data_IF_040425354091
#
_entry.id   IF_040425354091
#
_cell.length_a   1.000
_cell.length_b   1.000
_cell.length_c   1.000
_cell.angle_alpha   90.00
_cell.angle_beta   90.00
_cell.angle_gamma   90.00
#
_symmetry.space_group_name_H-M   'P 1'
#
loop_
_entity.id
_entity.type
_entity.pdbx_description
1 polymer ?
#
# COMPACT_ATOMS: atom_id res chain seq x y z
N UNK A 1 -7.16 -6.19 -0.79
CA UNK A 1 -7.64 -6.00 0.85
C UNK A 1 -7.08 -5.26 1.43
N UNK A 2 -7.35 -4.09 1.92
CA UNK A 2 -6.87 -3.12 3.21
C UNK A 2 -6.91 -3.66 4.54
N UNK A 3 -6.15 -5.07 4.97
CA UNK A 3 -6.48 -5.49 5.67
C UNK A 3 -4.90 -5.88 6.42
N UNK A 4 -4.44 -6.47 7.32
CA UNK A 4 -3.53 -6.76 7.58
C UNK A 4 -3.00 -8.35 8.59
N UNK A 5 -3.01 -9.05 8.50
CA UNK A 5 -3.64 -10.02 9.54
C UNK A 5 -2.10 -10.07 11.00
N UNK A 6 -2.31 -9.71 11.74
CA UNK A 6 -1.37 -9.94 13.25
C UNK A 6 -1.41 -11.07 13.88
N UNK A 7 -0.57 -12.17 14.10
CA UNK A 7 -0.28 -13.10 15.32
C UNK A 7 -0.40 -12.76 16.28
N UNK A 8 -1.51 -13.03 17.19
CA UNK A 8 -1.90 -12.73 18.74
C UNK A 8 -1.07 -13.72 19.16
N UNK A 9 -1.00 -13.62 20.80
CA UNK A 9 -0.62 -14.26 21.97
C UNK A 9 -1.82 -15.19 22.47
N UNK A 10 -2.23 -16.38 22.32
CA UNK A 10 -3.18 -17.02 22.72
C UNK A 10 -2.55 -17.06 24.89
N UNK A 11 -3.53 -16.81 24.99
CA UNK A 11 -3.47 -16.22 26.82
C UNK A 11 -4.24 -17.71 27.57
N UNK A 12 -5.53 -18.19 26.81
CA UNK A 12 -6.60 -18.98 27.33
C UNK A 12 -7.12 -19.38 26.00
N UNK A 13 -7.27 -21.06 26.20
CA UNK A 13 -7.36 -21.25 24.78
C UNK A 13 -8.96 -21.48 24.76
N UNK A 14 -9.44 -21.49 25.74
CA UNK A 14 -11.07 -21.71 25.58
C UNK A 14 -11.48 -23.49 25.05
N UNK A 15 -11.99 -23.20 23.71
CA UNK A 15 -12.80 -24.37 23.34
C UNK A 15 -11.45 -24.57 22.04
N UNK A 16 -10.58 -23.37 21.75
CA UNK A 16 -9.84 -24.20 20.47
C UNK A 16 -9.10 -25.35 20.67
N UNK A 17 -8.80 -25.72 21.78
CA UNK A 17 -8.05 -27.77 21.55
C UNK A 17 -9.12 -28.50 20.84
N UNK A 18 -10.51 -28.29 21.68
CA UNK A 18 -11.31 -29.17 21.02
C UNK A 18 -11.34 -28.70 19.79
N UNK A 19 -11.84 -27.97 19.50
CA UNK A 19 -12.04 -27.49 17.62
C UNK A 19 -11.09 -27.79 16.83
N UNK A 20 -9.76 -27.58 17.09
CA UNK A 20 -8.80 -28.58 16.55
C UNK A 20 -8.16 -29.71 16.63
N UNK A 21 -8.51 -30.58 17.83
CA UNK A 21 -8.83 -32.21 18.01
C UNK A 21 -9.80 -32.57 16.78
N UNK A 22 -11.57 -31.65 16.60
CA UNK A 22 -12.39 -31.91 15.73
C UNK A 22 -11.56 -31.77 14.04
N UNK A 23 -10.97 -30.70 13.91
CA UNK A 23 -10.83 -30.31 12.65
C UNK A 23 -9.70 -31.45 11.91
N UNK A 24 -8.93 -31.83 12.86
CA UNK A 24 -7.61 -33.14 12.63
C UNK A 24 -8.43 -34.53 12.23
N UNK A 25 -9.14 -34.63 12.84
CA UNK A 25 -10.27 -35.78 12.91
C UNK A 25 -10.82 -35.50 11.41
N UNK A 26 -11.75 -34.44 11.11
CA UNK A 26 -12.69 -34.61 9.81
C UNK A 26 -11.39 -34.22 8.87
N UNK A 27 -10.49 -33.89 8.68
CA UNK A 27 -9.22 -34.14 7.78
C UNK A 27 -8.92 -35.46 7.68
N UNK A 28 -8.61 -36.35 8.45
CA UNK A 28 -7.92 -37.38 8.10
C UNK A 28 -9.39 -38.42 7.69
N UNK A 29 -10.51 -37.96 8.52
CA UNK A 29 -11.61 -38.97 8.27
C UNK A 29 -11.98 -39.02 6.52
N UNK A 30 -12.05 -37.60 6.47
CA UNK A 30 -12.34 -37.54 4.72
C UNK A 30 -11.73 -38.05 3.80
N UNK A 31 -9.82 -37.88 3.91
CA UNK A 31 -9.09 -38.56 2.92
C UNK A 31 -9.31 -40.11 2.85
N UNK A 32 -9.53 -40.92 4.27
CA UNK A 32 -10.13 -42.23 3.94
C UNK A 32 -11.54 -42.63 3.75
N UNK A 33 -12.54 -41.42 3.42
CA UNK A 33 -13.84 -42.11 2.75
C UNK A 33 -13.60 -41.46 1.66
N UNK A 34 -13.09 -40.84 1.01
CA UNK A 34 -12.63 -40.29 -0.24
C UNK A 34 -11.52 -41.26 -0.81
N UNK A 35 -10.40 -42.11 -0.29
CA UNK A 35 -10.29 -43.41 -1.14
C UNK A 35 -11.26 -44.58 -1.34
N UNK A 36 -12.15 -44.68 -0.71
CA UNK A 36 -12.79 -45.93 -0.11
C UNK A 36 -14.38 -45.21 -1.32
N UNK A 37 -14.64 -43.90 -2.03
CA UNK A 37 -15.48 -43.50 -2.44
C UNK A 37 -16.68 -43.30 -1.91
N UNK A 38 -16.73 -42.98 -0.65
CA UNK A 38 -17.91 -42.54 0.38
C UNK A 38 -18.02 -41.39 0.78
N UNK A 39 -19.33 -40.52 0.60
CA UNK A 39 -19.33 -39.73 1.12
C UNK A 39 -19.19 -39.14 2.52
N UNK A 40 -18.91 -38.03 2.65
CA UNK A 40 -18.98 -37.53 4.33
C UNK A 40 -19.96 -37.21 4.71
N UNK A 41 -20.63 -37.97 5.74
CA UNK A 41 -22.23 -37.15 6.81
C UNK A 41 -22.23 -35.89 7.00
N UNK A 42 -22.91 -35.88 7.39
CA UNK A 42 -23.64 -34.05 7.64
C UNK A 42 -22.53 -33.39 8.97
N UNK A 43 -22.61 -32.30 9.33
CA UNK A 43 -21.38 -31.60 10.15
C UNK A 43 -21.93 -31.73 11.72
N UNK A 44 -20.63 -32.71 12.57
CA UNK A 44 -21.17 -33.10 13.74
C UNK A 44 -21.59 -31.43 14.63
N UNK A 45 -22.80 -31.11 15.66
CA UNK A 45 -23.58 -30.66 16.33
C UNK A 45 -22.59 -29.55 16.97
N UNK A 46 -20.92 -30.39 17.21
CA UNK A 46 -19.99 -29.77 18.82
C UNK A 46 -19.24 -28.42 17.25
N UNK A 47 -19.40 -28.46 16.30
CA UNK A 47 -18.58 -28.25 15.17
C UNK A 47 -19.11 -26.84 14.17
N UNK A 48 -18.31 -25.63 14.10
CA UNK A 48 -19.60 -24.75 13.68
C UNK A 48 -19.11 -25.15 12.20
N UNK A 49 -20.86 -24.81 11.38
CA UNK A 49 -21.04 -25.31 9.98
C UNK A 49 -19.99 -25.44 8.94
N UNK A 50 -19.58 -24.34 8.98
CA UNK A 50 -18.00 -23.40 8.17
C UNK A 50 -16.94 -23.80 7.56
N UNK A 51 -16.46 -24.05 9.42
CA UNK A 51 -15.23 -24.59 10.07
C UNK A 51 -15.05 -26.61 9.83
N UNK A 52 -16.41 -26.78 9.48
CA UNK A 52 -16.34 -28.40 9.54
C UNK A 52 -16.24 -28.82 7.43
N UNK A 53 -16.97 -27.36 6.42
CA UNK A 53 -16.18 -27.66 5.04
C UNK A 53 -14.94 -27.29 4.70
N UNK A 54 -14.79 -26.10 5.75
CA UNK A 54 -13.80 -25.76 5.63
C UNK A 54 -12.69 -26.73 5.83
N UNK A 55 -12.60 -27.84 7.04
CA UNK A 55 -11.71 -28.83 7.70
C UNK A 55 -11.79 -30.02 6.19
N UNK A 56 -13.07 -30.17 5.28
CA UNK A 56 -13.35 -31.18 4.68
C UNK A 56 -12.77 -30.75 2.72
N UNK A 57 -12.31 -29.46 2.73
CA UNK A 57 -12.57 -28.98 1.08
C UNK A 57 -11.61 -28.37 1.25
N UNK A 58 -10.39 -27.95 2.21
CA UNK A 58 -9.17 -26.92 1.87
C UNK A 58 -8.69 -27.32 2.57
N UNK A 59 -6.87 -27.18 2.04
CA UNK A 59 -5.86 -27.23 2.17
C UNK A 59 -5.51 -26.38 3.86
N UNK A 60 -5.56 -25.62 3.15
CA UNK A 60 -5.82 -24.32 4.97
C UNK A 60 -6.95 -24.11 5.36
N UNK A 61 -7.07 -24.64 6.75
CA UNK A 61 -8.10 -24.43 7.61
C UNK A 61 -7.97 -22.97 8.08
N UNK A 62 -8.11 -21.67 7.29
CA UNK A 62 -8.61 -20.48 8.12
C UNK A 62 -10.17 -20.09 8.67
N UNK A 63 -10.11 -19.97 9.92
CA UNK A 63 -11.73 -19.49 10.30
C UNK A 63 -11.79 -18.65 10.94
N UNK A 64 -12.78 -17.83 10.03
CA UNK A 64 -13.19 -16.62 10.64
C UNK A 64 -13.92 -15.66 9.43
N UNK A 65 -14.35 -14.16 9.22
CA UNK A 65 -14.36 -13.66 10.56
C UNK A 65 -14.79 -14.12 11.85
N UNK A 66 -13.57 -13.64 13.22
CA UNK A 66 -14.70 -14.01 14.53
C UNK A 66 -14.45 -12.95 15.10
N UNK A 67 -16.00 -12.17 15.84
CA UNK A 67 -16.56 -11.39 16.39
C UNK A 67 -15.14 -11.29 17.52
N UNK A 68 -14.61 -10.17 17.89
CA UNK A 68 -13.85 -9.62 19.28
C UNK A 68 -14.47 -8.91 20.26
N UNK A 69 -14.30 -9.03 21.70
CA UNK A 69 -15.00 -9.01 22.82
C UNK A 69 -14.23 -8.35 23.43
N UNK A 70 -14.53 -6.88 24.14
CA UNK A 70 -13.69 -6.15 25.40
C UNK A 70 -12.21 -5.45 24.65
N UNK A 71 -11.76 -4.83 26.01
CA UNK A 71 -10.26 -4.56 25.33
C UNK A 71 -9.27 -5.68 25.19
N UNK A 72 -7.49 -5.32 25.18
CA UNK A 72 -6.52 -6.32 25.12
C UNK A 72 -6.76 -6.39 26.47
N UNK A 73 -6.78 -7.63 26.79
CA UNK A 73 -7.07 -9.09 26.13
C UNK A 73 -8.31 -9.25 25.35
N UNK A 74 -8.35 -9.67 24.29
CA UNK A 74 -10.11 -9.78 24.08
C UNK A 74 -10.00 -11.25 23.80
N UNK A 75 -11.26 -11.39 24.11
CA UNK A 75 -12.45 -12.50 24.09
C UNK A 75 -12.82 -12.84 22.73
N UNK A 76 -12.64 -14.26 22.02
CA UNK A 76 -13.20 -14.32 20.48
C UNK A 76 -14.46 -14.89 21.08
N UNK A 77 -15.63 -14.31 20.20
CA UNK A 77 -17.00 -14.30 20.11
C UNK A 77 -17.65 -16.27 19.69
N UNK A 78 -17.94 -16.46 20.77
CA UNK A 78 -18.63 -18.23 19.88
C UNK A 78 -17.04 -19.46 20.73
N UNK A 79 -16.04 -18.73 20.95
CA UNK A 79 -14.87 -19.85 21.24
C UNK A 79 -14.68 -20.03 22.62
N UNK A 80 -14.81 -18.72 23.58
CA UNK A 80 -14.63 -18.61 24.77
C UNK A 80 -12.54 -18.43 24.86
N UNK A 81 -11.84 -18.41 23.99
CA UNK A 81 -10.65 -18.37 24.15
C UNK A 81 -10.31 -16.62 24.23
N UNK A 82 -9.10 -16.55 25.03
CA UNK A 82 -8.42 -15.19 25.12
C UNK A 82 -7.42 -14.73 24.50
N UNK A 83 -7.17 -13.87 23.71
CA UNK A 83 -5.97 -13.39 22.82
C UNK A 83 -5.47 -12.16 23.24
N UNK A 84 -4.30 -11.84 23.31
CA UNK A 84 -3.29 -10.61 23.39
C UNK A 84 -2.56 -9.96 22.10
N UNK A 85 -3.24 -8.79 22.01
CA UNK A 85 -2.22 -8.08 20.92
C UNK A 85 -1.35 -7.46 21.44
N UNK A 86 0.10 -7.21 20.87
CA UNK A 86 0.85 -6.02 20.91
C UNK A 86 0.74 -4.71 20.00
N UNK A 87 0.04 -4.50 19.71
CA UNK A 87 -0.48 -3.17 18.90
C UNK A 87 -1.65 -2.73 19.53
N UNK A 88 -1.57 -1.51 19.68
CA UNK A 88 -2.49 -0.38 20.96
C UNK A 88 -3.83 -0.27 19.72
N UNK A 89 -3.63 -0.27 18.52
CA UNK A 89 -4.99 -0.55 17.45
C UNK A 89 -6.06 -1.19 18.34
N UNK A 90 -7.41 -1.16 17.68
CA UNK A 90 -8.11 -2.29 18.01
C UNK A 90 -8.21 -2.67 16.71
N UNK A 91 -8.55 -3.70 16.85
CA UNK A 91 -8.31 -4.96 16.23
C UNK A 91 -10.17 -4.91 15.04
N UNK A 92 -10.31 -5.66 14.20
CA UNK A 92 -11.63 -5.17 13.35
C UNK A 92 -12.73 -7.05 13.53
N UNK A 93 -11.39 -8.09 13.32
CA UNK A 93 -11.97 -9.52 14.14
C UNK A 93 -10.77 -10.09 14.23
N UNK A 94 -10.75 -11.32 14.12
CA UNK A 94 -9.78 -12.31 14.21
C UNK A 94 -10.07 -13.52 12.94
N UNK A 95 -8.64 -14.54 12.92
CA UNK A 95 -9.03 -15.45 12.46
C UNK A 95 -8.21 -16.25 12.83
N UNK A 96 -8.65 -17.18 12.91
CA UNK A 96 -8.29 -18.56 13.54
C UNK A 96 -7.51 -19.22 12.67
N UNK A 97 -6.13 -20.02 12.50
CA UNK A 97 -5.46 -20.96 11.46
C UNK A 97 -5.53 -22.09 12.41
N UNK A 98 -6.05 -23.23 11.86
CA UNK A 98 -6.14 -24.70 12.31
C UNK A 98 -5.43 -25.62 11.35
N UNK A 99 -4.80 -24.94 10.68
CA UNK A 99 -3.81 -25.80 9.32
C UNK A 99 -2.82 -27.20 9.70
N UNK A 100 -2.09 -26.78 10.80
CA UNK A 100 -1.01 -27.48 11.44
C UNK A 100 -1.23 -27.46 13.18
N UNK A 101 -1.29 -26.23 13.61
CA UNK A 101 -1.14 -26.26 14.85
C UNK A 101 -2.53 -24.90 15.03
N UNK A 102 -2.87 -24.53 16.10
CA UNK A 102 -3.72 -23.55 16.37
C UNK A 102 -2.89 -22.17 16.63
N UNK A 103 -3.23 -21.20 15.61
CA UNK A 103 -2.52 -20.02 15.59
C UNK A 103 -4.28 -18.90 15.39
N UNK A 104 -3.91 -17.88 16.11
CA UNK A 104 -4.99 -16.56 15.97
C UNK A 104 -4.43 -15.59 15.62
N UNK A 105 -4.82 -15.13 14.20
CA UNK A 105 -4.81 -13.67 13.82
C UNK A 105 -5.73 -12.56 14.09
N UNK A 106 -4.74 -11.96 14.40
CA UNK A 106 -6.26 -10.35 14.72
C UNK A 106 -5.72 -9.28 13.25
N UNK A 107 -6.89 -9.21 12.79
CA UNK A 107 -7.02 -8.42 11.06
C UNK A 107 -7.23 -6.59 11.71
N UNK A 108 -6.28 -6.09 11.20
CA UNK A 108 -6.19 -4.51 11.43
C UNK A 108 -6.49 -4.06 10.00
N UNK A 109 -6.85 -2.90 10.44
CA UNK A 109 -7.07 -1.81 8.91
C UNK A 109 -5.08 -1.41 8.89
N UNK A 110 -5.16 -1.82 7.47
CA UNK A 110 -3.69 -1.25 6.82
C UNK A 110 -3.79 -0.03 6.82
N UNK A 111 -2.60 0.97 7.76
CA UNK A 111 -2.34 2.24 7.72
C UNK A 111 -2.32 2.91 6.28
N UNK A 112 -3.08 3.87 5.99
CA UNK A 112 -2.96 4.66 4.92
C UNK A 112 -1.76 5.41 4.82
N UNK A 113 -1.40 5.55 3.71
CA UNK A 113 -0.20 7.04 3.49
C UNK A 113 -1.10 8.03 2.29
N UNK A 114 -0.32 9.35 2.52
CA UNK A 114 -0.24 10.01 2.24
C UNK A 114 0.92 10.15 1.09
N UNK A 115 0.79 9.75 0.01
CA UNK A 115 2.03 10.20 -0.93
C UNK A 115 1.94 10.80 -2.11
N UNK A 116 3.32 11.99 -1.81
CA UNK A 116 3.65 13.11 -3.35
C UNK A 116 4.21 12.44 -3.71
N UNK A 117 4.31 13.57 -5.06
CA UNK A 117 4.94 12.70 -6.43
C UNK A 117 5.65 13.94 -6.88
N UNK A 118 6.66 14.03 -7.30
CA UNK A 118 7.92 14.95 -7.90
C UNK A 118 8.17 14.56 -9.46
N UNK A 119 7.64 15.16 -10.78
CA UNK A 119 8.09 14.80 -11.89
C UNK A 119 9.32 15.43 -12.42
N UNK A 120 9.98 15.11 -12.58
CA UNK A 120 11.29 16.06 -13.27
C UNK A 120 12.10 15.12 -14.39
N UNK A 121 13.17 15.92 -14.59
CA UNK A 121 13.87 15.73 -15.32
C UNK A 121 15.15 14.80 -14.81
N UNK A 122 15.87 15.30 -13.86
CA UNK A 122 16.52 14.67 -13.23
C UNK A 122 16.17 13.25 -12.25
N UNK A 123 15.61 13.18 -11.85
CA UNK A 123 14.73 11.68 -11.36
C UNK A 123 13.34 12.10 -12.67
N UNK A 124 12.77 10.58 -12.77
CA UNK A 124 11.75 10.84 -13.59
C UNK A 124 10.75 11.27 -12.98
N UNK A 125 10.63 10.47 -11.63
CA UNK A 125 9.76 10.37 -10.71
C UNK A 125 10.43 10.15 -9.22
N UNK A 126 10.16 10.57 -8.10
CA UNK A 126 10.30 10.89 -7.07
C UNK A 126 9.29 10.95 -6.03
N UNK A 127 8.85 9.63 -5.24
CA UNK A 127 7.83 9.56 -4.46
C UNK A 127 8.23 9.38 -2.89
N UNK A 128 7.51 10.36 -2.11
CA UNK A 128 7.36 10.42 -0.80
C UNK A 128 5.98 9.82 -0.06
N UNK A 129 6.07 8.61 0.64
CA UNK A 129 5.07 8.31 1.33
C UNK A 129 5.33 9.11 2.63
N UNK A 130 3.86 9.67 3.13
CA UNK A 130 3.84 9.89 4.84
C UNK A 130 2.87 9.00 5.13
N UNK A 131 3.13 8.66 6.70
CA UNK A 131 2.06 8.23 7.25
C UNK A 131 2.06 8.63 8.82
N UNK A 132 0.28 8.62 8.96
CA UNK A 132 0.53 9.75 10.34
C UNK A 132 1.30 11.11 10.07
N UNK A 133 1.36 11.40 9.33
CA UNK A 133 2.04 13.22 8.93
C UNK A 133 3.79 12.54 9.26
N UNK A 134 4.54 11.59 9.29
CA UNK A 134 5.46 11.24 8.99
C UNK A 134 6.10 10.89 8.10
N UNK A 135 7.61 10.88 7.66
CA UNK A 135 7.72 10.55 6.74
C UNK A 135 7.66 8.47 6.91
N UNK A 136 7.31 8.02 5.78
CA UNK A 136 7.75 6.61 5.94
C UNK A 136 8.49 5.75 4.95
N UNK A 137 8.37 6.23 3.47
CA UNK A 137 9.33 5.61 2.66
C UNK A 137 9.29 6.60 1.36
N UNK A 138 10.69 6.82 0.74
CA UNK A 138 10.64 7.53 -0.64
C UNK A 138 11.36 5.87 -1.49
N UNK A 139 11.14 6.80 -2.46
CA UNK A 139 11.97 5.99 -3.80
C UNK A 139 12.31 6.81 -4.61
N UNK A 140 13.06 6.69 -5.80
CA UNK A 140 13.68 7.27 -6.88
C UNK A 140 13.55 6.74 -8.20
N UNK A 141 13.19 7.20 -8.88
CA UNK A 141 13.31 6.64 -10.50
C UNK A 141 13.76 7.15 -11.70
N UNK A 142 13.94 6.61 -12.61
CA UNK A 142 14.63 7.24 -13.71
C UNK A 142 15.66 8.07 -13.88
N UNK A 143 16.47 7.92 -12.99
CA UNK A 143 17.61 9.06 -12.90
C UNK A 143 18.03 8.91 -14.36
N UNK A 144 17.98 10.28 -15.13
CA UNK A 144 18.80 10.76 -16.10
C UNK A 144 17.55 9.63 -17.43
N UNK A 145 16.67 9.25 -17.49
CA UNK A 145 16.02 8.98 -18.41
C UNK A 145 15.41 9.64 -19.62
N UNK A 146 15.55 11.14 -18.97
CA UNK A 146 14.72 11.87 -20.27
C UNK A 146 15.71 12.81 -20.81
N UNK A 147 16.29 12.03 -21.64
CA UNK A 147 17.17 12.77 -22.94
C UNK A 147 17.02 13.76 -23.58
N UNK A 148 17.51 14.93 -24.23
CA UNK A 148 17.33 15.78 -24.84
C UNK A 148 16.48 15.54 -26.47
N UNK A 149 16.96 14.15 -26.54
CA UNK A 149 16.33 13.18 -27.81
C UNK A 149 14.41 13.59 -27.55
N UNK A 150 14.13 12.58 -25.93
CA UNK A 150 12.97 12.74 -25.45
C UNK A 150 12.36 14.05 -25.31
N UNK A 151 12.93 15.28 -25.07
CA UNK A 151 12.40 16.46 -24.96
C UNK A 151 11.92 16.81 -26.50
N UNK A 152 12.52 16.40 -27.44
CA UNK A 152 12.10 16.66 -28.68
C UNK A 152 11.60 16.27 -29.32
N UNK A 153 11.17 15.14 -29.19
CA UNK A 153 9.87 13.90 -29.52
C UNK A 153 8.49 14.67 -28.81
N UNK A 154 8.79 14.08 -27.45
CA UNK A 154 7.58 14.27 -26.95
C UNK A 154 7.17 16.41 -26.81
N UNK A 155 8.09 16.98 -26.24
CA UNK A 155 8.13 18.12 -26.80
C UNK A 155 7.42 18.99 -27.73
N UNK A 156 7.17 18.26 -29.06
CA UNK A 156 6.71 19.00 -30.32
C UNK A 156 6.39 17.24 -30.97
N UNK A 157 5.05 16.62 -31.00
CA UNK A 157 4.56 15.75 -31.25
C UNK A 157 4.32 15.61 -33.09
N UNK A 158 5.08 15.85 -33.89
CA UNK A 158 4.80 16.01 -35.13
C UNK A 158 5.63 14.71 -35.54
N UNK A 159 6.27 13.83 -34.91
CA UNK A 159 6.85 12.33 -35.18
C UNK A 159 6.47 11.27 -35.21
N UNK A 160 5.59 10.86 -35.73
CA UNK A 160 4.48 9.46 -35.62
C UNK A 160 5.58 8.02 -35.06
N UNK A 161 6.57 7.48 -35.53
CA UNK A 161 7.47 6.61 -35.40
C UNK A 161 8.03 6.09 -34.25
N UNK A 162 8.62 7.09 -33.97
CA UNK A 162 9.65 7.14 -32.80
C UNK A 162 9.03 7.43 -31.37
N UNK A 163 7.68 8.03 -31.50
CA UNK A 163 7.05 8.48 -29.95
C UNK A 163 6.33 7.49 -29.87
N UNK A 164 5.89 6.23 -30.12
CA UNK A 164 5.65 5.17 -30.36
C UNK A 164 6.66 4.20 -28.84
N UNK A 165 7.26 3.91 -29.82
CA UNK A 165 9.10 3.11 -28.80
C UNK A 165 9.06 4.43 -27.71
N UNK A 166 9.06 5.98 -27.31
CA UNK A 166 9.45 6.19 -26.32
C UNK A 166 8.09 6.15 -25.20
N UNK A 167 7.09 6.14 -25.64
CA UNK A 167 5.87 6.02 -24.97
C UNK A 167 5.65 4.58 -24.23
N UNK A 168 6.17 3.47 -25.55
CA UNK A 168 5.77 2.08 -24.48
C UNK A 168 7.01 2.01 -23.48
N UNK A 169 8.29 2.41 -23.84
CA UNK A 169 9.43 2.90 -22.45
C UNK A 169 8.70 3.21 -21.62
N UNK A 170 8.45 4.92 -21.46
CA UNK A 170 7.59 5.24 -20.06
C UNK A 170 6.68 4.89 -19.60
N UNK A 171 5.80 4.01 -20.51
CA UNK A 171 4.60 3.52 -19.95
C UNK A 171 4.84 1.95 -18.92
N UNK A 172 6.09 1.52 -19.49
CA UNK A 172 6.77 0.07 -18.24
C UNK A 172 7.14 1.57 -16.82
N UNK A 173 8.07 2.04 -17.42
CA UNK A 173 8.39 2.47 -16.08
C UNK A 173 7.65 2.86 -14.91
N UNK A 174 6.21 3.87 -15.77
CA UNK A 174 4.93 3.72 -14.92
C UNK A 174 4.09 3.06 -14.44
N UNK A 175 4.09 1.67 -15.11
CA UNK A 175 3.57 0.72 -14.60
C UNK A 175 4.29 0.65 -12.99
N UNK A 176 5.68 0.12 -13.21
CA UNK A 176 6.31 0.05 -11.51
C UNK A 176 5.91 0.85 -10.46
N UNK A 177 5.97 2.53 -11.24
CA UNK A 177 5.53 3.62 -10.48
C UNK A 177 4.30 3.18 -9.51
N UNK A 178 3.24 2.64 -10.21
CA UNK A 178 2.14 2.72 -9.80
C UNK A 178 1.77 1.29 -9.30
N UNK A 179 2.40 0.11 -8.97
CA UNK A 179 2.72 -0.77 -8.44
C UNK A 179 3.48 -0.18 -7.35
N UNK A 180 4.23 0.41 -6.83
CA UNK A 180 4.56 0.70 -5.84
C UNK A 180 3.59 1.78 -5.07
N UNK A 181 3.29 2.51 -5.94
CA UNK A 181 1.91 3.22 -5.04
C UNK A 181 1.06 2.67 -4.67
N UNK A 182 0.66 1.51 -5.32
CA UNK A 182 -0.49 0.85 -4.82
C UNK A 182 0.31 -0.06 -3.26
N UNK A 183 1.05 -0.39 -3.56
CA UNK A 183 2.18 -1.29 -1.81
C UNK A 183 1.99 -0.20 -1.06
N UNK A 184 1.92 0.90 -1.27
CA UNK A 184 1.63 1.90 -0.34
C UNK A 184 0.99 2.12 0.64
N UNK A 185 -0.60 1.26 0.23
CA UNK A 185 -1.64 1.99 0.79
C UNK A 185 -2.48 3.43 0.26
N UNK A 186 -2.56 3.94 -0.45
CA UNK A 186 -2.60 4.78 -0.41
C UNK A 186 -3.91 5.72 -0.07
N UNK A 187 -4.37 6.58 0.67
CA UNK A 187 -5.13 7.53 1.36
C UNK A 187 -5.66 8.15 -0.47
N UNK A 188 -3.94 9.02 -0.79
CA UNK A 188 -4.68 9.91 -1.82
C UNK A 188 -2.90 10.05 -2.40
N UNK A 189 -3.04 10.37 -3.58
CA UNK A 189 -1.40 11.13 -4.39
C UNK A 189 -1.94 12.14 -4.91
N UNK A 190 -1.11 12.60 -4.40
CA UNK A 190 -0.57 14.42 -4.33
C UNK A 190 0.45 14.22 -5.47
N UNK A 191 -0.20 14.63 -7.10
CA UNK A 191 0.95 15.17 -8.40
C UNK A 191 1.35 16.69 -8.10
N UNK A 192 2.31 16.50 -8.65
CA UNK A 192 2.49 18.48 -9.22
C UNK A 192 1.36 18.58 -10.27
N UNK A 193 0.98 19.86 -10.05
CA UNK A 193 0.29 20.58 -11.57
C UNK A 193 1.31 20.88 -12.47
N UNK A 194 1.64 20.46 -13.52
CA UNK A 194 2.76 21.12 -14.41
C UNK A 194 1.91 21.13 -15.55
N UNK A 195 0.43 21.59 -15.48
CA UNK A 195 -0.43 22.89 -16.44
C UNK A 195 0.11 24.13 -16.75
N UNK A 196 1.06 24.51 -15.32
CA UNK A 196 1.39 25.59 -15.45
C UNK A 196 2.80 25.95 -16.11
N UNK A 197 3.55 25.11 -16.64
CA UNK A 197 4.70 24.97 -17.38
C UNK A 197 4.29 25.14 -18.69
N UNK A 198 4.80 25.81 -19.53
CA UNK A 198 4.01 26.09 -21.48
C UNK A 198 5.43 26.14 -22.09
N UNK A 199 6.59 25.20 -22.19
CA UNK A 199 8.19 25.26 -22.60
C UNK A 199 7.66 23.32 -22.98
N UNK A 200 8.72 23.39 -23.83
CA UNK A 200 9.06 21.51 -24.55
C UNK A 200 8.97 20.50 -23.26
N UNK A 201 10.12 20.88 -22.40
CA UNK A 201 10.80 20.58 -21.03
C UNK A 201 9.52 19.88 -19.94
N UNK A 202 7.94 20.87 -19.60
CA UNK A 202 7.06 21.29 -19.28
C UNK A 202 6.22 20.22 -20.37
N UNK A 203 6.25 20.68 -21.17
CA UNK A 203 4.85 19.29 -22.23
C UNK A 203 5.71 18.10 -22.24
N UNK A 204 6.22 18.02 -22.27
CA UNK A 204 7.27 16.02 -22.05
C UNK A 204 7.26 15.54 -20.91
N UNK A 205 6.98 16.45 -19.55
CA UNK A 205 7.16 16.05 -18.00
C UNK A 205 4.82 15.85 -17.57
N UNK A 206 4.85 16.76 -18.42
CA UNK A 206 3.08 16.84 -18.58
C UNK A 206 2.49 15.56 -19.18
N UNK A 207 3.11 15.24 -20.25
CA UNK A 207 2.88 13.31 -21.10
C UNK A 207 2.62 12.51 -19.91
N UNK A 208 3.81 12.73 -19.59
CA UNK A 208 4.47 11.69 -18.31
C UNK A 208 3.43 11.86 -17.04
N UNK A 209 3.13 12.79 -16.92
CA UNK A 209 1.50 13.08 -15.53
C UNK A 209 0.27 12.52 -16.14
N UNK A 210 0.13 12.89 -17.17
CA UNK A 210 -1.20 12.55 -17.98
C UNK A 210 -1.23 10.38 -17.99
N UNK A 211 -0.21 10.04 -18.47
CA UNK A 211 0.12 8.75 -18.56
C UNK A 211 -0.48 8.08 -17.18
N UNK A 212 0.73 8.53 -15.74
CA UNK A 212 0.60 8.76 -14.93
C UNK A 212 -0.98 8.39 -14.03
N UNK A 213 -1.40 9.58 -14.12
CA UNK A 213 -3.35 9.82 -14.04
C UNK A 213 -3.93 8.80 -14.72
N UNK A 214 -4.09 8.64 -15.65
CA UNK A 214 -4.82 7.41 -16.35
C UNK A 214 -4.28 5.88 -15.35
N UNK A 215 -2.88 5.54 -15.50
CA UNK A 215 -3.15 4.20 -14.65
C UNK A 215 -3.27 4.48 -13.17
N UNK A 216 -2.90 5.34 -12.59
CA UNK A 216 -3.32 5.59 -11.09
C UNK A 216 -5.16 5.62 -11.29
N UNK A 217 -6.05 5.94 -12.38
CA UNK A 217 -7.41 5.80 -12.31
C UNK A 217 -8.03 4.77 -12.85
N UNK A 218 -7.24 4.37 -13.34
CA UNK A 218 -7.47 2.57 -14.17
C UNK A 218 -7.83 1.69 -12.54
N UNK A 219 -6.40 1.57 -12.12
CA UNK A 219 -6.71 0.95 -10.65
C UNK A 219 -7.49 1.56 -9.26
N UNK A 220 -8.33 2.84 -9.69
CA UNK A 220 -9.47 3.48 -8.64
C UNK A 220 -8.29 3.85 -7.26
N UNK A 221 -7.06 4.09 -7.55
CA UNK A 221 -6.02 4.61 -6.62
C UNK A 221 -6.49 6.67 -7.15
N UNK A 222 -6.99 7.48 -5.57
CA UNK A 222 -7.29 8.10 -6.17
C UNK A 222 -6.56 9.45 -5.95
N UNK A 223 -6.40 10.42 -6.64
CA UNK A 223 -5.27 11.34 -7.12
C UNK A 223 -5.94 12.78 -6.76
N UNK A 224 -5.01 13.70 -6.37
CA UNK A 224 -5.24 15.06 -6.58
C UNK A 224 -3.55 16.27 -7.39
N UNK A 225 -4.14 16.70 -8.02
CA UNK A 225 -3.09 17.85 -8.87
C UNK A 225 -3.12 18.67 -7.97
N UNK A 226 -1.87 19.07 -7.41
CA UNK A 226 -1.81 19.97 -6.16
C UNK A 226 -0.48 21.09 -6.72
N UNK A 227 -1.15 22.62 -6.57
CA UNK A 227 0.04 23.75 -7.01
C UNK A 227 1.12 23.55 -6.33
N UNK A 228 2.21 23.48 -7.72
CA UNK A 228 3.85 23.34 -7.83
C UNK A 228 4.11 24.94 -6.26
N UNK A 229 3.55 25.64 -6.56
CA UNK A 229 4.13 27.24 -6.29
C UNK A 229 5.25 26.47 -4.94
N UNK A 230 6.40 27.18 -5.13
CA UNK A 230 7.18 26.81 -3.77
C UNK A 230 7.70 26.00 -3.14
N UNK A 231 7.13 24.55 -3.71
CA UNK A 231 7.47 23.60 -3.38
C UNK A 231 8.95 22.74 -3.04
N UNK A 232 9.82 23.22 -3.67
CA UNK A 232 11.19 22.79 -4.21
C UNK A 232 11.71 23.74 -3.33
N UNK A 233 11.07 25.06 -3.27
CA UNK A 233 12.10 26.43 -1.93
C UNK A 233 12.01 26.17 -0.65
N UNK A 234 10.30 25.68 0.08
CA UNK A 234 9.78 25.71 1.10
C UNK A 234 10.55 24.22 1.75
N UNK A 235 10.94 24.16 3.15
CA UNK A 235 11.55 23.52 3.85
C UNK A 235 10.61 22.11 4.21
N UNK A 236 10.83 20.99 4.05
CA UNK A 236 10.23 19.80 4.24
C UNK A 236 9.97 19.95 5.92
N UNK A 237 11.48 19.93 6.15
CA UNK A 237 11.39 20.00 7.63
C UNK A 237 10.86 20.77 8.89
N UNK A 238 11.31 22.22 8.22
CA UNK A 238 10.85 23.39 9.38
C UNK A 238 9.72 24.36 8.51
N UNK A 239 9.12 24.20 7.64
CA UNK A 239 8.19 25.15 7.19
C UNK A 239 9.24 26.28 6.52
N UNK A 240 10.17 26.59 6.58
CA UNK A 240 10.60 27.28 6.10
C UNK A 240 11.12 28.36 4.64
N UNK A 241 10.29 29.06 4.16
CA UNK A 241 9.82 29.91 2.73
C UNK A 241 11.21 29.83 1.74
N UNK A 242 12.30 30.13 2.64
CA UNK A 242 13.10 30.75 1.58
C UNK A 242 14.52 29.80 0.93
N UNK A 243 14.37 28.50 1.13
CA UNK A 243 15.30 27.46 1.10
C UNK A 243 16.41 27.48 -0.25
N UNK A 244 17.45 27.24 -0.01
CA UNK A 244 18.87 27.62 -1.37
C UNK A 244 18.23 25.92 -2.04
N UNK A 245 18.20 26.16 -3.46
CA UNK A 245 18.25 24.88 -4.42
C UNK A 245 20.02 25.43 -4.75
N UNK A 246 20.64 24.22 -4.73
CA UNK A 246 22.29 24.76 -5.82
C UNK A 246 22.30 22.95 -6.35
N UNK A 247 21.88 23.19 -7.52
CA UNK A 247 21.49 22.36 -8.42
C UNK A 247 20.73 21.10 -7.83
N UNK A 248 21.27 19.74 -7.47
CA UNK A 248 20.40 18.27 -7.02
C UNK A 248 20.14 18.91 -5.45
N UNK A 249 20.91 19.70 -4.59
CA UNK A 249 21.18 19.81 -2.98
C UNK A 249 19.93 20.78 -2.92
N UNK A 250 19.19 20.59 -1.85
CA UNK A 250 18.38 21.97 -1.34
C UNK A 250 18.99 21.72 0.17
N UNK A 251 19.30 23.26 0.23
CA UNK A 251 19.96 23.36 2.33
C UNK A 251 18.83 24.56 2.72
N UNK A 252 18.08 24.42 3.92
CA UNK A 252 17.11 25.24 4.69
C UNK A 252 18.82 26.00 5.70
N UNK A 253 18.15 27.25 5.31
CA UNK A 253 19.17 28.02 6.07
C UNK A 253 18.18 28.05 7.26
N UNK A 254 17.50 28.25 7.58
CA UNK A 254 16.83 28.32 8.95
C UNK A 254 16.71 27.12 10.34
N UNK A 255 17.28 25.95 9.52
CA UNK A 255 16.81 24.90 10.44
C UNK A 255 18.25 23.17 9.94
N UNK A 256 19.38 23.98 9.17
CA UNK A 256 20.18 23.45 8.62
C UNK A 256 20.28 22.11 7.64
N UNK A 257 18.79 21.76 7.43
CA UNK A 257 18.45 20.56 6.74
C UNK A 257 19.20 20.33 5.41
N UNK A 258 19.34 19.48 5.27
CA UNK A 258 20.54 19.28 3.85
C UNK A 258 19.04 17.92 3.52
N UNK A 259 18.49 17.82 2.36
CA UNK A 259 18.04 17.21 1.20
C UNK A 259 18.27 17.10 -0.30
N UNK A 260 17.64 15.96 -1.28
CA UNK A 260 17.80 15.72 -2.72
C UNK A 260 16.60 17.14 -2.99
N UNK A 261 16.73 17.63 -4.11
CA UNK A 261 15.60 18.66 -4.06
C UNK A 261 14.16 18.20 -4.35
N UNK A 262 14.83 17.25 -4.89
CA UNK A 262 12.98 16.05 -5.28
C UNK A 262 12.32 15.74 -4.68
N UNK A 263 13.44 15.08 -3.56
CA UNK A 263 13.04 14.69 -2.39
C UNK A 263 11.98 15.69 -1.50
N UNK A 264 12.84 16.93 -1.24
CA UNK A 264 11.89 18.11 -0.80
C UNK A 264 11.09 18.65 -1.49
N UNK A 265 10.11 18.37 -2.94
CA UNK A 265 9.43 18.79 -3.77
C UNK A 265 8.37 17.46 -2.96
N UNK A 266 8.52 16.34 -3.11
CA UNK A 266 7.62 15.51 -3.50
C UNK A 266 7.21 15.20 -2.17
N UNK A 267 8.22 15.34 -1.01
CA UNK A 267 7.71 15.66 0.53
C UNK A 267 6.84 17.32 0.70
N UNK A 268 6.86 18.18 0.11
CA UNK A 268 5.86 19.27 0.21
C UNK A 268 4.46 19.00 -0.66
N UNK A 269 4.79 18.59 -1.35
CA UNK A 269 3.52 17.46 -2.57
C UNK A 269 2.72 16.67 -0.92
N UNK A 270 3.21 15.84 -0.46
CA UNK A 270 2.66 14.96 0.54
C UNK A 270 2.27 15.95 1.61
N UNK A 271 2.77 16.89 1.92
CA UNK A 271 2.09 17.66 3.03
C UNK A 271 1.40 18.65 3.33
N UNK A 272 1.53 19.09 1.65
CA UNK A 272 -0.09 19.63 1.58
C UNK A 272 -0.91 19.32 1.25
N UNK A 273 -0.88 17.49 0.86
CA UNK A 273 -2.08 17.35 0.64
C UNK A 273 -2.78 16.45 2.49
N UNK A 274 -1.59 16.39 2.78
CA UNK A 274 -1.70 15.98 4.04
C UNK A 274 -2.83 17.10 4.78
N UNK A 275 -2.65 18.11 4.85
CA UNK A 275 -3.34 19.34 5.55
C UNK A 275 -4.59 19.51 4.61
N UNK A 276 -4.48 19.29 3.08
CA UNK A 276 -5.66 20.10 2.52
C UNK A 276 -6.50 18.97 1.58
N UNK A 277 -6.48 17.63 1.57
CA UNK A 277 -6.67 16.67 0.66
C UNK A 277 -7.17 15.77 2.40
#
# INVERSE_FOLDING_TARGET
>A
MNEELVEAKIIDYGTLRELYKEVQFIRQYSKILKMKGQDVGPPPHNIPKELYYLALNSNEVKYGPIEIIGNNPYKLKGINAIVKSEREEIPLYAVIDFTNNIKVYLAYEKPRSIVGVDIGVRHLITIVALRNGKLWKTRFWGKELITDEMIKILGDPQGVSEIKNIRSKVRKVINDIVNFIDELNPKIVALEDLRIFENKVGNTLRNIEIELEQQLYSRGIKYKLVDPYNTSKICSNCGFKKGEVLGPLFVCPACGFKADRDFNAAYNLALKCYYTC
#
